data_IF_996588257650
#
_entry.id   IF_996588257650
#
_cell.length_a   1.000
_cell.length_b   1.000
_cell.length_c   1.000
_cell.angle_alpha   90.00
_cell.angle_beta   90.00
_cell.angle_gamma   90.00
#
_symmetry.space_group_name_H-M   'P 1'
#
loop_
_entity.id
_entity.type
_entity.pdbx_description
1 polymer ?
#
# COMPACT_ATOMS: atom_id res chain seq x y z
N UNK A 1 -2.58 27.07 -17.65
CA UNK A 1 -1.79 25.48 -17.82
C UNK A 1 -1.11 24.92 -16.77
N UNK A 2 -1.39 24.33 -16.03
CA UNK A 2 -0.98 23.54 -14.59
C UNK A 2 -1.32 22.85 -13.58
N UNK A 3 -2.71 21.72 -14.44
CA UNK A 3 -3.72 20.72 -13.79
C UNK A 3 -3.31 19.60 -14.00
N UNK A 4 -2.35 18.97 -14.55
CA UNK A 4 -1.57 17.82 -15.14
C UNK A 4 -0.99 17.48 -13.91
N UNK A 5 0.06 18.31 -13.17
CA UNK A 5 1.08 18.45 -12.52
C UNK A 5 0.53 18.01 -11.10
N UNK A 6 -0.57 17.98 -10.57
CA UNK A 6 -0.56 17.35 -9.05
C UNK A 6 -0.83 16.13 -9.41
N UNK A 7 -1.79 15.64 -9.99
CA UNK A 7 -1.71 13.91 -10.34
C UNK A 7 -0.71 13.16 -10.14
N UNK A 8 -0.15 13.60 -11.07
CA UNK A 8 1.24 12.87 -11.64
C UNK A 8 2.14 13.12 -10.18
N UNK A 9 2.39 14.12 -9.49
CA UNK A 9 3.03 14.24 -7.88
C UNK A 9 2.25 13.74 -7.31
N UNK A 10 1.08 13.74 -7.16
CA UNK A 10 0.42 12.35 -5.81
C UNK A 10 0.32 11.16 -6.08
N UNK A 11 0.03 10.40 -7.27
CA UNK A 11 0.94 9.06 -7.75
C UNK A 11 1.85 9.22 -7.23
N UNK A 12 3.20 9.89 -7.71
CA UNK A 12 4.51 9.60 -7.97
C UNK A 12 4.79 9.17 -5.90
N UNK A 13 4.49 10.27 -5.19
CA UNK A 13 4.73 10.55 -3.79
C UNK A 13 4.33 9.12 -3.18
N UNK A 14 2.83 9.05 -3.45
CA UNK A 14 2.37 7.54 -2.67
C UNK A 14 2.91 6.69 -2.81
N UNK A 15 3.32 6.43 -4.50
CA UNK A 15 4.41 5.14 -4.76
C UNK A 15 5.65 5.44 -3.99
N UNK A 16 6.33 6.35 -3.87
CA UNK A 16 7.14 6.46 -2.81
C UNK A 16 7.45 6.27 -1.76
N UNK A 17 6.20 6.90 -0.66
CA UNK A 17 5.82 6.70 0.10
C UNK A 17 5.73 4.88 0.62
N UNK A 18 5.01 3.95 -0.72
CA UNK A 18 4.42 2.61 -0.55
C UNK A 18 6.02 2.03 -0.46
N UNK A 19 6.63 2.57 -1.51
CA UNK A 19 8.08 1.81 -1.51
C UNK A 19 8.62 2.23 -0.39
N UNK A 20 8.78 2.72 0.60
CA UNK A 20 9.59 3.05 1.40
C UNK A 20 9.05 2.35 2.68
N UNK A 21 7.97 2.14 3.03
CA UNK A 21 7.19 1.45 3.40
C UNK A 21 7.23 -0.21 3.65
N UNK A 22 7.40 -0.70 2.34
CA UNK A 22 7.64 -1.56 2.01
C UNK A 22 8.73 -2.35 1.93
N UNK A 23 10.12 -1.44 1.90
CA UNK A 23 11.13 -1.59 2.29
C UNK A 23 11.47 -2.63 3.15
N UNK A 24 12.57 -3.67 2.72
CA UNK A 24 13.28 -4.69 3.86
C UNK A 24 13.86 -3.66 5.29
N UNK A 25 14.07 -2.71 4.86
CA UNK A 25 14.42 -1.73 6.39
C UNK A 25 13.64 -1.43 7.30
N UNK A 26 12.67 -0.87 6.59
CA UNK A 26 11.74 -0.55 7.39
C UNK A 26 10.73 -2.03 7.76
N UNK A 27 10.91 -3.18 7.49
CA UNK A 27 10.60 -4.22 8.60
C UNK A 27 11.24 -4.49 10.26
N UNK A 28 11.95 -3.94 10.37
CA UNK A 28 12.71 -3.69 11.66
C UNK A 28 12.46 -2.14 12.67
N UNK A 29 11.64 -1.77 12.04
CA UNK A 29 10.50 -0.85 12.92
C UNK A 29 9.82 -1.71 13.81
N UNK A 30 9.93 -1.22 15.33
CA UNK A 30 9.14 -0.99 16.35
C UNK A 30 8.01 -0.87 16.28
N UNK A 31 6.89 -1.80 17.07
CA UNK A 31 5.71 -1.49 17.39
C UNK A 31 5.50 -0.08 17.30
N UNK A 32 6.08 0.58 18.05
CA UNK A 32 5.91 1.98 18.20
C UNK A 32 6.36 3.05 17.24
N UNK A 33 7.37 2.24 16.77
CA UNK A 33 7.33 3.28 15.39
C UNK A 33 6.52 3.03 14.06
N UNK A 34 6.06 1.60 14.23
CA UNK A 34 4.83 1.86 13.04
C UNK A 34 3.40 2.66 13.76
N UNK A 35 3.29 2.69 14.77
CA UNK A 35 2.25 3.60 15.09
C UNK A 35 2.53 4.67 15.14
N UNK A 36 3.58 5.03 15.43
CA UNK A 36 3.49 6.76 14.40
C UNK A 36 3.22 6.99 13.11
N UNK A 37 4.16 5.57 12.64
CA UNK A 37 4.31 6.27 11.01
C UNK A 37 3.03 5.61 10.63
N UNK A 38 1.57 5.35 10.91
CA UNK A 38 0.04 5.55 10.95
C UNK A 38 -0.51 6.56 11.16
N UNK A 39 -0.13 6.61 12.71
CA UNK A 39 -0.58 8.68 12.90
C UNK A 39 0.03 9.77 12.54
N UNK A 40 1.39 9.64 12.06
CA UNK A 40 2.17 10.74 11.42
C UNK A 40 2.27 11.19 9.85
N UNK A 41 1.95 9.57 9.09
CA UNK A 41 1.85 9.73 8.14
C UNK A 41 0.29 9.13 7.19
N UNK A 42 0.19 7.82 7.43
CA UNK A 42 -0.75 7.20 7.03
C UNK A 42 -2.20 7.79 7.17
N UNK A 43 -2.32 7.85 7.81
CA UNK A 43 -3.52 8.75 8.45
C UNK A 43 -3.43 10.38 8.09
N UNK A 44 -2.43 10.98 8.16
CA UNK A 44 -2.64 12.30 7.63
C UNK A 44 -2.83 12.47 6.06
N UNK A 45 -2.19 11.67 5.58
CA UNK A 45 -2.20 11.38 3.86
C UNK A 45 -3.48 11.10 3.05
N UNK A 46 -4.49 9.97 4.26
CA UNK A 46 -5.72 9.90 4.08
C UNK A 46 -6.89 10.66 4.37
N UNK A 47 -6.63 11.72 5.19
CA UNK A 47 -7.32 12.69 5.64
C UNK A 47 -7.02 13.70 4.53
N UNK A 48 -6.08 14.12 4.14
CA UNK A 48 -5.79 15.53 3.01
C UNK A 48 -6.64 14.91 1.81
N UNK A 49 -6.43 13.30 1.56
CA UNK A 49 -6.86 12.95 0.14
C UNK A 49 -8.79 12.88 0.36
N UNK A 50 -8.95 12.66 1.61
CA UNK A 50 -10.68 12.54 1.57
C UNK A 50 -10.76 14.26 2.42
N UNK A 51 -10.33 15.14 2.52
CA UNK A 51 -10.65 16.28 2.46
C UNK A 51 -11.93 16.75 1.16
N UNK A 52 -12.51 17.51 1.37
CA UNK A 52 -13.46 17.70 0.50
C UNK A 52 -13.14 19.09 -0.40
N UNK A 53 -11.79 19.51 0.21
CA UNK A 53 -11.10 20.93 -0.84
C UNK A 53 -10.96 20.49 -1.87
N UNK A 54 -10.80 18.66 -2.14
CA UNK A 54 -9.58 18.78 -3.62
C UNK A 54 -10.95 17.94 -4.54
N UNK A 55 -11.98 17.55 -3.87
CA UNK A 55 -13.13 17.45 -5.32
C UNK A 55 -13.22 17.99 -6.24
N UNK A 56 -13.35 19.13 -6.66
CA UNK A 56 -13.75 20.34 -7.01
C UNK A 56 -12.69 20.73 -8.71
N UNK A 57 -11.42 19.63 -8.76
CA UNK A 57 -10.75 19.68 -9.45
C UNK A 57 -10.76 18.96 -10.67
N UNK A 58 -10.42 17.61 -9.94
CA UNK A 58 -10.49 16.12 -10.69
C UNK A 58 -10.73 14.88 -10.12
N UNK A 59 -12.13 14.86 -10.10
CA UNK A 59 -13.01 13.66 -9.25
C UNK A 59 -12.24 12.32 -9.42
N UNK A 60 -11.89 12.43 -11.05
CA UNK A 60 -11.67 10.64 -10.98
C UNK A 60 -9.99 10.48 -10.73
N UNK A 61 -9.07 11.55 -11.12
CA UNK A 61 -7.48 11.81 -10.06
C UNK A 61 -7.40 11.52 -8.76
N UNK A 62 -8.24 12.07 -8.08
CA UNK A 62 -8.80 11.68 -6.74
C UNK A 62 -8.76 10.34 -6.17
N UNK A 63 -9.87 9.85 -6.63
CA UNK A 63 -10.43 8.86 -6.44
C UNK A 63 -9.55 7.71 -6.69
N UNK A 64 -8.52 7.92 -7.81
CA UNK A 64 -7.70 6.88 -7.94
C UNK A 64 -6.38 7.36 -6.98
N UNK A 65 -6.11 8.33 -6.20
CA UNK A 65 -5.28 8.79 -5.08
C UNK A 65 -5.52 8.17 -3.97
N UNK A 66 -6.90 8.18 -4.05
CA UNK A 66 -8.11 7.98 -2.25
C UNK A 66 -7.75 5.99 -2.71
N UNK A 67 -8.13 5.51 -3.42
CA UNK A 67 -7.79 4.30 -3.99
C UNK A 67 -6.61 3.63 -3.35
N UNK A 68 -5.49 4.59 -4.04
CA UNK A 68 -3.91 4.30 -3.65
C UNK A 68 -3.39 4.07 -2.40
N UNK A 69 -3.76 5.60 -1.75
CA UNK A 69 -3.86 5.27 -0.34
C UNK A 69 -4.22 4.56 0.78
N UNK A 70 -5.68 4.12 0.35
CA UNK A 70 -6.47 2.92 1.02
C UNK A 70 -5.64 1.54 0.84
N UNK A 71 -5.38 1.40 -0.20
CA UNK A 71 -4.99 0.27 -0.64
C UNK A 71 -3.32 0.34 -0.08
N UNK A 72 -2.75 1.21 0.02
CA UNK A 72 -1.19 1.06 0.78
C UNK A 72 -1.44 1.02 2.23
N UNK A 73 -2.65 1.51 3.05
CA UNK A 73 -2.91 1.07 4.49
C UNK A 73 -3.17 -0.58 4.41
N UNK A 74 -4.11 -1.13 3.89
CA UNK A 74 -4.22 -2.43 3.80
C UNK A 74 -2.99 -2.91 3.84
N UNK A 75 -2.56 -2.76 2.87
CA UNK A 75 -0.60 -3.49 2.88
C UNK A 75 -0.39 -3.34 3.86
N UNK A 76 -0.29 -2.40 4.36
CA UNK A 76 1.48 -2.12 5.72
C UNK A 76 0.83 -2.45 6.76
N UNK A 77 -1.01 -2.66 6.84
CA UNK A 77 -1.76 -3.40 8.08
C UNK A 77 -0.84 -4.52 8.21
N UNK A 78 -1.56 -5.44 6.84
CA UNK A 78 -1.34 -7.02 6.37
C UNK A 78 0.16 -7.49 6.47
N UNK A 79 0.70 -6.56 6.31
CA UNK A 79 2.59 -6.81 5.98
C UNK A 79 3.34 -6.61 7.79
N UNK A 80 2.77 -6.01 7.94
CA UNK A 80 3.43 -5.62 9.99
C UNK A 80 2.08 -6.16 11.13
N UNK A 81 1.12 -7.00 10.34
CA UNK A 81 0.28 -7.28 11.73
C UNK A 81 0.82 -7.72 12.90
N UNK A 82 1.59 -8.79 13.19
CA UNK A 82 2.47 -9.11 14.14
C UNK A 82 3.14 -8.11 14.82
N UNK A 83 3.81 -7.23 14.43
CA UNK A 83 3.95 -6.23 15.18
C UNK A 83 3.07 -5.48 15.64
N UNK A 84 1.96 -4.80 15.21
CA UNK A 84 0.64 -4.35 15.51
C UNK A 84 -0.10 -4.80 16.68
N UNK A 85 0.24 -5.62 16.01
CA UNK A 85 -0.92 -6.83 17.22
C UNK A 85 0.13 -6.72 18.90
N UNK A 86 1.13 -6.23 18.76
CA UNK A 86 1.83 -6.07 20.02
C UNK A 86 1.91 -4.56 20.96
N UNK A 87 0.95 -3.67 20.45
CA UNK A 87 1.23 -2.32 21.01
C UNK A 87 -0.60 -2.53 21.32
N UNK A 88 -0.35 -1.79 22.60
CA UNK A 88 -1.35 -1.59 23.64
C UNK A 88 -2.79 -0.80 23.02
N UNK A 89 -2.31 -0.01 22.22
CA UNK A 89 -3.74 0.77 21.59
C UNK A 89 -3.67 0.43 20.42
N UNK A 90 -3.64 -1.21 20.15
CA UNK A 90 -4.22 -1.70 18.54
C UNK A 90 -5.47 -1.86 18.15
N UNK A 91 -6.11 -1.79 19.08
CA UNK A 91 -7.54 -2.20 19.04
C UNK A 91 -7.72 -0.57 18.55
N UNK A 92 -7.44 0.71 19.43
CA UNK A 92 -7.53 2.05 18.75
C UNK A 92 -7.13 2.31 17.11
N UNK A 93 -6.34 1.81 16.87
CA UNK A 93 -5.72 1.80 15.78
C UNK A 93 -6.32 1.21 14.63
N UNK A 94 -6.79 -0.20 14.88
CA UNK A 94 -7.54 -0.65 13.84
C UNK A 94 -8.71 -0.66 13.86
N UNK A 95 -9.63 0.24 14.56
CA UNK A 95 -10.92 0.74 14.60
C UNK A 95 -10.56 1.98 13.39
N UNK A 96 -9.72 3.08 13.88
CA UNK A 96 -9.37 3.85 13.00
C UNK A 96 -9.06 3.55 11.15
N UNK A 97 -8.50 2.50 11.03
CA UNK A 97 -7.90 1.95 9.81
C UNK A 97 -9.22 1.39 9.57
N UNK A 98 -10.10 0.63 10.20
CA UNK A 98 -11.40 0.62 9.51
C UNK A 98 -12.39 1.70 9.15
N UNK A 99 -12.40 2.85 9.69
CA UNK A 99 -13.31 3.91 9.91
C UNK A 99 -12.77 4.99 8.46
N UNK A 100 -11.38 4.88 8.18
CA UNK A 100 -11.20 5.11 6.92
C UNK A 100 -11.19 4.29 5.41
N UNK A 101 -11.59 2.97 5.47
CA UNK A 101 -11.97 2.26 4.52
C UNK A 101 -13.24 2.60 4.59
N UNK A 102 -14.26 2.35 5.66
CA UNK A 102 -15.37 2.68 5.26
C UNK A 102 -15.85 4.31 4.23
N UNK A 103 -15.11 5.08 5.10
CA UNK A 103 -14.41 6.90 4.69
C UNK A 103 -14.87 6.71 3.15
N UNK A 104 -13.63 6.02 2.41
CA UNK A 104 -13.32 5.74 1.23
C UNK A 104 -14.33 4.93 -0.05
N UNK A 105 -15.09 3.90 1.22
CA UNK A 105 -16.22 3.44 0.82
C UNK A 105 -17.67 4.08 0.68
N UNK A 106 -17.65 5.30 1.16
CA UNK A 106 -18.64 6.08 1.35
C UNK A 106 -19.58 6.40 -0.03
N UNK A 107 -20.81 6.47 0.09
CA UNK A 107 -21.41 6.69 -1.45
C UNK A 107 -21.54 8.33 -2.16
N UNK A 108 -20.64 8.91 -1.46
CA UNK A 108 -20.46 10.54 -1.84
C UNK A 108 -18.91 10.16 -2.70
N UNK A 109 -18.20 9.10 -2.69
CA UNK A 109 -17.27 8.36 -3.88
C UNK A 109 -17.96 7.90 -5.10
N UNK A 110 -17.01 7.85 -5.80
CA UNK A 110 -17.35 6.83 -7.82
C UNK A 110 -17.39 5.64 -6.65
N UNK A 111 -18.68 5.01 -7.23
CA UNK A 111 -18.61 3.13 -7.60
C UNK A 111 -17.57 2.56 -7.89
N UNK A 112 -16.79 3.08 -8.37
CA UNK A 112 -15.03 2.30 -9.06
C UNK A 112 -14.19 2.63 -7.42
N UNK A 113 -13.94 3.26 -7.15
CA UNK A 113 -13.38 3.79 -5.83
C UNK A 113 -14.02 3.02 -5.02
N UNK A 114 -15.25 3.07 -4.74
CA UNK A 114 -15.93 1.91 -3.41
C UNK A 114 -15.90 0.66 -3.61
N UNK A 115 -16.04 -0.07 -4.68
CA UNK A 115 -15.59 -1.23 -5.24
C UNK A 115 -14.45 -1.80 -5.28
N UNK A 116 -13.71 -0.89 -5.43
CA UNK A 116 -12.03 -1.41 -5.23
C UNK A 116 -11.73 -1.32 -4.38
N UNK A 117 -12.12 -0.61 -2.97
CA UNK A 117 -11.57 -0.40 -1.94
C UNK A 117 -12.13 -1.55 -0.89
N UNK A 118 -13.77 -1.81 -1.23
CA UNK A 118 -14.06 -3.58 -0.44
C UNK A 118 -13.18 -4.43 -1.30
N UNK A 119 -13.19 -4.68 -1.97
CA UNK A 119 -12.28 -6.12 -2.26
C UNK A 119 -11.27 -5.85 -1.89
N UNK A 120 -10.21 -5.12 -1.80
CA UNK A 120 -9.13 -4.77 -1.08
C UNK A 120 -9.04 -4.79 0.54
N UNK A 121 -10.18 -4.62 1.01
CA UNK A 121 -10.37 -4.84 2.35
C UNK A 121 -11.01 -6.51 2.68
N UNK A 122 -12.22 -7.03 1.62
CA UNK A 122 -12.33 -8.23 1.55
C UNK A 122 -10.55 -8.94 1.41
N UNK A 123 -9.75 -8.64 0.56
CA UNK A 123 -9.03 -9.48 0.45
C UNK A 123 -7.76 -9.48 1.83
N UNK A 124 -7.76 -8.31 2.54
CA UNK A 124 -7.35 -8.22 4.11
C UNK A 124 -7.96 -9.11 4.73
N UNK A 125 -9.16 -9.40 4.83
CA UNK A 125 -9.99 -9.94 5.87
C UNK A 125 -9.95 -11.30 5.38
N UNK A 126 -10.21 -11.78 4.36
CA UNK A 126 -9.55 -12.96 4.03
C UNK A 126 -8.17 -13.57 4.60
N UNK A 127 -7.03 -12.76 4.58
CA UNK A 127 -5.76 -13.10 4.69
C UNK A 127 -5.69 -13.27 6.76
N UNK A 128 -6.73 -12.38 6.99
CA UNK A 128 -6.27 -12.35 8.30
C UNK A 128 -7.47 -13.94 8.99
N UNK A 129 -8.27 -14.18 7.95
CA UNK A 129 -9.39 -15.21 8.36
C UNK A 129 -8.52 -16.35 8.68
N UNK A 130 -7.63 -16.59 7.08
CA UNK A 130 -6.98 -17.77 6.56
C UNK A 130 -5.52 -17.92 7.75
N UNK A 131 -5.42 -16.75 8.25
CA UNK A 131 -3.73 -17.10 9.33
C UNK A 131 -4.33 -16.92 10.95
N UNK A 132 -5.55 -16.86 10.95
CA UNK A 132 -6.34 -17.33 12.51
C UNK A 132 -6.22 -16.34 13.26
N UNK A 133 -6.15 -15.33 12.78
CA UNK A 133 -5.99 -13.72 13.34
C UNK A 133 -7.40 -13.80 14.04
N UNK A 134 -8.70 -13.82 13.20
CA UNK A 134 -10.19 -12.94 13.33
C UNK A 134 -10.78 -14.67 13.74
N UNK A 135 -10.56 -15.93 14.22
CA UNK A 135 -10.79 -16.91 14.64
C UNK A 135 -11.78 -16.18 16.19
N UNK A 136 -13.21 -16.30 16.29
CA UNK A 136 -13.55 -16.37 17.50
C UNK A 136 -13.36 -17.34 18.57
N UNK A 137 -12.80 -17.73 19.28
CA UNK A 137 -12.17 -18.09 20.67
C UNK A 137 -11.75 -17.41 21.36
N UNK A 138 -12.39 -17.15 22.66
CA UNK A 138 -11.85 -17.04 23.86
C UNK A 138 -11.63 -18.80 24.04
N UNK A 139 -9.87 -18.49 25.24
CA UNK A 139 -9.96 -19.53 25.76
C UNK A 139 -11.11 -20.13 26.91
N UNK A 140 -11.59 -20.85 26.96
CA UNK A 140 -12.26 -20.93 28.32
C UNK A 140 -12.02 -21.05 29.60
N UNK A 141 -12.32 -19.88 30.27
CA UNK A 141 -12.00 -19.46 31.69
C UNK A 141 -11.44 -18.30 32.24
N UNK A 142 -11.35 -17.27 30.89
CA UNK A 142 -11.45 -16.00 31.35
C UNK A 142 -12.34 -15.09 31.99
N UNK A 143 -12.86 -14.17 32.70
CA UNK A 143 -14.11 -13.44 32.86
C UNK A 143 -14.23 -12.54 31.90
N UNK A 144 -15.61 -13.02 31.52
CA UNK A 144 -16.70 -12.11 31.53
C UNK A 144 -16.93 -10.49 31.54
N UNK A 145 -15.46 -9.83 31.19
CA UNK A 145 -15.73 -8.33 31.15
C UNK A 145 -14.56 -7.26 30.33
N UNK A 146 -13.52 -7.82 29.98
CA UNK A 146 -13.02 -7.10 29.07
C UNK A 146 -11.93 -7.24 28.03
N UNK A 147 -12.57 -8.10 27.54
CA UNK A 147 -11.61 -8.31 26.09
C UNK A 147 -12.34 -8.63 25.16
N UNK A 148 -12.77 -7.48 23.84
CA UNK A 148 -12.88 -7.23 23.19
C UNK A 148 -12.44 -8.49 22.33
N UNK A 149 -12.56 -9.37 21.17
CA UNK A 149 -11.69 -9.74 20.19
C UNK A 149 -11.38 -9.16 19.23
N UNK A 150 -10.12 -9.18 18.34
CA UNK A 150 -10.17 -8.41 17.24
C UNK A 150 -11.20 -9.27 15.91
N UNK A 151 -11.97 -10.68 16.43
CA UNK A 151 -13.13 -10.32 15.62
C UNK A 151 -13.87 -10.06 15.96
N UNK A 152 -14.78 -9.77 16.72
CA UNK A 152 -15.25 -8.79 17.42
C UNK A 152 -15.26 -7.72 16.82
N UNK A 153 -14.14 -6.67 16.76
CA UNK A 153 -14.22 -5.25 17.15
C UNK A 153 -14.05 -5.66 15.27
N UNK A 154 -13.83 -6.12 14.55
CA UNK A 154 -13.45 -5.93 13.02
C UNK A 154 -14.70 -6.26 12.49
N UNK A 155 -16.20 -7.49 12.85
CA UNK A 155 -17.28 -7.29 12.31
C UNK A 155 -17.91 -6.60 12.98
N UNK A 156 -18.09 -6.43 14.28
CA UNK A 156 -18.94 -4.98 14.62
C UNK A 156 -18.63 -3.60 13.94
N UNK A 157 -17.88 -3.46 13.02
CA UNK A 157 -17.72 -2.08 12.19
C UNK A 157 -18.01 -2.63 10.41
N UNK A 158 -17.59 -3.85 9.98
CA UNK A 158 -17.47 -4.34 8.58
C UNK A 158 -18.91 -4.99 8.74
N UNK A 159 -19.79 -5.44 9.08
CA UNK A 159 -20.97 -5.56 8.96
C UNK A 159 -22.01 -4.03 8.41
N UNK A 160 -21.54 -3.12 9.50
CA UNK A 160 -22.56 -2.08 9.01
C UNK A 160 -22.10 -1.59 7.49
N UNK A 161 -21.53 -1.60 6.80
CA UNK A 161 -20.80 -1.42 5.00
C UNK A 161 -20.44 -2.59 3.85
N UNK A 162 -20.21 -3.77 5.06
CA UNK A 162 -20.31 -4.90 3.92
C UNK A 162 -21.48 -6.24 4.96
N UNK A 163 -22.43 -6.30 5.01
CA UNK A 163 -23.22 -7.06 5.14
C UNK A 163 -22.97 -8.54 4.41
N UNK A 164 -23.15 -9.43 5.11
CA UNK A 164 -22.94 -10.89 4.74
C UNK A 164 -21.46 -11.46 4.51
N UNK A 165 -20.45 -10.55 3.94
CA UNK A 165 -18.61 -10.72 4.05
C UNK A 165 -18.35 -11.47 5.40
N UNK A 166 -19.03 -11.76 6.47
CA UNK A 166 -17.95 -12.66 7.35
C UNK A 166 -19.04 -13.91 6.94
N UNK A 167 -19.75 -14.46 6.61
CA UNK A 167 -20.18 -15.98 6.08
C UNK A 167 -19.68 -16.24 4.82
N UNK A 168 -19.61 -15.43 3.92
CA UNK A 168 -18.55 -15.46 2.62
C UNK A 168 -17.13 -15.83 3.16
N UNK A 169 -16.54 -15.00 3.51
CA UNK A 169 -15.45 -15.25 3.98
C UNK A 169 -14.88 -16.68 4.84
N UNK A 170 -16.04 -16.94 6.00
CA UNK A 170 -15.66 -18.42 6.29
C UNK A 170 -15.98 -19.83 5.71
N UNK A 171 -17.30 -19.26 5.04
CA UNK A 171 -17.67 -20.09 3.83
C UNK A 171 -16.50 -20.56 2.80
N UNK A 172 -15.72 -19.39 2.62
CA UNK A 172 -14.30 -19.96 1.22
C UNK A 172 -13.20 -20.47 2.57
N UNK A 173 -13.06 -20.06 3.81
CA UNK A 173 -12.07 -20.60 4.28
C UNK A 173 -12.09 -21.84 4.74
N UNK A 174 -13.30 -22.48 4.64
CA UNK A 174 -13.87 -24.01 5.24
C UNK A 174 -14.01 -24.94 3.83
N UNK A 175 -13.63 -23.81 2.39
CA UNK A 175 -13.03 -25.16 1.17
C UNK A 175 -11.40 -25.90 1.63
N UNK A 176 -11.26 -26.49 1.17
CA UNK A 176 -9.62 -26.86 1.00
C UNK A 176 -9.15 -25.63 -0.05
N UNK A 177 -8.39 -24.75 0.57
CA UNK A 177 -7.81 -24.00 -0.25
C UNK A 177 -6.07 -25.13 -0.68
N UNK A 178 -6.47 -25.90 -1.87
CA UNK A 178 -5.19 -25.82 -2.88
C UNK A 178 -4.51 -24.91 -2.78
N UNK A 179 -3.20 -24.43 -2.13
CA UNK A 179 -1.97 -23.61 -2.26
C UNK A 179 -1.83 -22.26 -2.56
N UNK A 180 -1.98 -21.82 -1.09
CA UNK A 180 -1.66 -20.21 -0.47
C UNK A 180 -0.78 -20.26 -0.02
N UNK A 181 0.51 -20.88 0.24
CA UNK A 181 1.61 -20.72 1.13
C UNK A 181 2.31 -19.37 0.34
N UNK A 182 1.82 -19.07 -0.73
CA UNK A 182 2.71 -18.13 -1.62
C UNK A 182 1.97 -16.58 -1.44
N UNK A 183 1.09 -15.92 -0.79
CA UNK A 183 0.17 -14.72 -0.18
C UNK A 183 1.30 -13.85 0.10
N UNK A 184 2.35 -14.01 1.22
CA UNK A 184 3.20 -12.97 1.60
C UNK A 184 4.15 -12.41 0.45
N UNK A 185 4.12 -13.32 -0.65
CA UNK A 185 4.90 -12.81 -2.02
C UNK A 185 4.09 -12.21 -2.72
N UNK A 186 3.17 -12.63 -3.09
CA UNK A 186 1.91 -12.64 -4.40
C UNK A 186 1.14 -11.31 -3.73
N UNK A 187 0.68 -10.83 -2.39
CA UNK A 187 -0.04 -9.64 -2.80
C UNK A 187 1.03 -8.29 -2.66
N UNK A 188 2.58 -8.05 -2.70
CA UNK A 188 2.88 -7.22 -3.17
C UNK A 188 3.09 -7.32 -4.53
N UNK A 189 2.69 -8.42 -5.64
CA UNK A 189 2.99 -8.37 -6.96
C UNK A 189 1.50 -8.07 -7.80
N UNK A 190 0.09 -8.44 -7.19
CA UNK A 190 -0.86 -8.08 -7.30
C UNK A 190 -1.44 -6.80 -7.32
N UNK A 191 -0.90 -5.94 -6.84
CA UNK A 191 -0.96 -4.61 -6.45
C UNK A 191 -0.47 -3.70 -7.53
N UNK A 192 0.16 -4.06 -8.66
CA UNK A 192 0.61 -3.36 -9.42
C UNK A 192 -0.35 -3.64 -10.65
N UNK A 193 -1.48 -2.72 -10.39
CA UNK A 193 -2.43 -2.45 -11.81
C UNK A 193 -2.86 -1.03 -11.98
N UNK A 194 -1.42 -0.51 -12.82
CA UNK A 194 -1.62 0.82 -13.16
C UNK A 194 -0.79 1.23 -14.57
N UNK A 195 -1.37 0.21 -15.32
CA UNK A 195 -0.80 -0.04 -16.48
C UNK A 195 -1.72 1.17 -17.41
N UNK A 196 -1.42 2.61 -17.88
CA UNK A 196 -2.00 3.38 -18.72
C UNK A 196 -1.03 3.40 -19.77
N UNK A 197 -1.44 3.14 -20.96
CA UNK A 197 -0.87 2.84 -22.32
C UNK A 197 0.17 4.59 -22.39
N UNK A 198 1.27 4.48 -22.98
CA UNK A 198 1.32 5.66 -23.71
C UNK A 198 1.31 5.52 -25.23
N UNK A 199 0.48 6.30 -25.73
CA UNK A 199 0.43 6.42 -27.44
C UNK A 199 1.69 6.14 -28.28
N UNK A 200 2.14 5.42 -29.38
CA UNK A 200 2.98 5.81 -30.34
C UNK A 200 3.18 7.19 -30.72
N UNK A 201 4.38 7.36 -30.73
CA UNK A 201 4.73 8.63 -31.46
C UNK A 201 5.75 7.83 -32.21
N UNK A 202 5.89 7.49 -33.84
CA UNK A 202 6.66 7.38 -34.38
C UNK A 202 7.61 8.17 -35.20
N UNK A 203 9.11 7.47 -34.89
CA UNK A 203 9.84 8.61 -35.35
C UNK A 203 10.62 7.70 -36.65
N UNK A 204 10.25 8.35 -37.69
CA UNK A 204 11.57 8.33 -38.90
C UNK A 204 12.66 7.55 -39.00
N UNK A 205 13.40 6.68 -39.51
CA UNK A 205 15.02 6.84 -39.61
C UNK A 205 15.30 7.83 -40.70
N UNK A 206 16.38 8.88 -40.14
CA UNK A 206 16.92 8.89 -41.58
C UNK A 206 18.42 8.91 -40.85
N UNK A 207 19.08 8.16 -41.38
CA UNK A 207 20.88 8.15 -41.42
C UNK A 207 21.48 9.66 -42.11
N UNK A 208 22.51 9.81 -40.83
CA UNK A 208 23.36 10.24 -41.01
C UNK A 208 25.10 10.25 -40.17
N UNK A 209 25.81 9.79 -41.67
CA UNK A 209 26.90 9.13 -40.51
C UNK A 209 28.10 10.49 -40.99
N UNK A 210 28.52 10.88 -39.32
CA UNK A 210 30.11 11.29 -39.71
C UNK A 210 30.99 11.03 -38.51
N UNK A 211 31.85 10.90 -38.66
CA UNK A 211 33.29 10.19 -38.15
C UNK A 211 34.42 10.97 -37.52
N UNK A 212 34.56 10.85 -36.81
CA UNK A 212 35.41 11.71 -35.36
C UNK A 212 36.03 10.80 -34.04
N UNK A 213 37.02 9.90 -34.45
CA UNK A 213 38.46 9.79 -34.32
C UNK A 213 38.53 9.87 -32.59
N UNK A 214 39.03 8.41 -32.38
CA UNK A 214 39.60 8.08 -31.06
C UNK A 214 40.83 8.48 -30.70
N UNK A 215 40.92 9.41 -29.54
CA UNK A 215 42.95 9.36 -29.19
C UNK A 215 42.77 9.43 -27.60
N UNK A 216 43.80 8.70 -27.80
CA UNK A 216 43.64 7.54 -26.23
C UNK A 216 44.29 8.54 -25.15
N UNK A 217 44.27 7.75 -24.04
CA UNK A 217 45.01 8.27 -22.87
C UNK A 217 46.21 8.14 -22.87
N UNK A 218 47.51 8.03 -21.93
CA UNK A 218 48.86 7.92 -21.82
C UNK A 218 48.76 7.82 -19.99
N UNK A 219 49.01 6.51 -19.76
CA UNK A 219 49.75 6.18 -18.29
C UNK A 219 51.12 6.08 -18.17
N UNK A 220 51.24 6.77 -17.29
CA UNK A 220 53.02 6.77 -17.35
C UNK A 220 54.07 5.48 -17.18
N UNK A 221 55.18 6.55 -16.95
CA UNK A 221 56.30 5.87 -16.52
C UNK A 221 57.57 6.96 -16.83
N UNK A 222 57.87 7.05 -15.74
CA UNK A 222 59.59 7.16 -14.94
C UNK A 222 60.76 7.41 -16.56
N UNK A 223 61.62 8.24 -16.66
CA UNK A 223 63.09 8.01 -16.40
C UNK A 223 63.73 9.35 -16.91
N UNK A 224 64.19 9.99 -15.72
CA UNK A 224 65.56 10.59 -15.59
C UNK A 224 66.65 9.88 -15.85
N UNK A 225 68.05 10.42 -16.25
CA UNK A 225 68.65 11.73 -16.20
C UNK A 225 69.58 12.07 -17.29
N UNK A 226 69.45 13.70 -18.29
CA UNK A 226 71.68 13.63 -17.62
C UNK A 226 72.12 14.33 -19.17
N UNK A 227 72.96 15.05 -19.14
CA UNK A 227 73.50 15.49 -20.03
C UNK A 227 73.33 16.45 -21.27
N UNK A 228 73.73 17.77 -21.26
CA UNK A 228 75.29 18.61 -21.31
C UNK A 228 74.88 18.41 -22.34
N UNK A 229 75.45 20.01 -22.82
CA UNK A 229 76.50 20.80 -23.89
C UNK A 229 75.10 21.14 -25.70
#
# INVERSE_FOLDING_TARGET
MTRYSDRSIRMNALSLIQRALLLPSCRKMTKEQWRQCFYEILFPVLEALLSSDMDEVDPEAIDESRFQAANLLCKTCLTHIQELLLLEDFFSLWKTVLEYLEQCSSENNSLYLRESVLESLKNMLFVLVDNGFLQSGSPEGETELTKQTLSEVTWAKVNGFMPQLREELLMQALLPAKGLQQVISVTAASLQVGKCLAPEAGVHQESHEEKLEVTAFPEGSNLVPKECL
#
